data_IF_260879208506
#
_entry.id   IF_260879208506
#
_cell.length_a   1.000
_cell.length_b   1.000
_cell.length_c   1.000
_cell.angle_alpha   90.00
_cell.angle_beta   90.00
_cell.angle_gamma   90.00
#
_symmetry.space_group_name_H-M   'P 1'
#
loop_
_entity.id
_entity.type
_entity.pdbx_description
1 polymer ?
#
# COMPACT_ATOMS: atom_id res chain seq x y z
N UNK A 1 3.61 -28.21 8.46
CA UNK A 1 3.90 -26.95 7.46
C UNK A 1 3.58 -26.17 8.09
N UNK A 2 3.86 -24.88 8.68
CA UNK A 2 3.14 -23.44 9.36
C UNK A 2 4.00 -22.58 7.94
N UNK A 3 2.51 -21.95 7.36
CA UNK A 3 2.28 -21.35 6.95
C UNK A 3 3.04 -19.96 6.78
N UNK A 4 3.80 -19.52 8.18
CA UNK A 4 4.14 -18.15 8.17
C UNK A 4 5.92 -18.86 7.46
N UNK A 5 6.72 -20.24 7.31
CA UNK A 5 7.75 -20.55 6.27
C UNK A 5 7.47 -20.05 4.83
N UNK A 6 6.30 -19.56 3.97
CA UNK A 6 5.74 -19.92 2.77
C UNK A 6 6.15 -17.49 2.51
N UNK A 7 6.08 -16.89 3.71
CA UNK A 7 6.11 -15.54 3.85
C UNK A 7 7.55 -15.48 3.51
N UNK A 8 8.10 -15.56 2.37
CA UNK A 8 9.46 -15.13 2.30
C UNK A 8 10.08 -13.99 2.00
N UNK A 9 9.18 -12.87 1.96
CA UNK A 9 9.50 -11.22 1.52
C UNK A 9 9.48 -10.37 2.59
N UNK A 10 9.77 -9.44 2.63
CA UNK A 10 9.84 -8.42 3.44
C UNK A 10 9.06 -7.11 2.64
N UNK A 11 8.68 -6.81 3.67
CA UNK A 11 7.95 -4.89 3.45
C UNK A 11 7.49 -4.21 4.36
N UNK A 12 8.01 -2.99 4.77
CA UNK A 12 7.43 -1.58 5.11
C UNK A 12 6.23 -1.02 5.06
N UNK A 13 5.40 -0.67 5.74
CA UNK A 13 4.09 -0.69 6.20
C UNK A 13 3.73 0.66 6.63
N UNK A 14 2.97 1.48 5.66
CA UNK A 14 2.80 3.04 5.95
C UNK A 14 1.37 3.43 5.59
N UNK A 15 0.65 3.55 7.03
CA UNK A 15 -0.33 3.69 7.00
C UNK A 15 -1.17 5.56 6.37
N UNK A 16 -1.80 5.37 6.20
CA UNK A 16 -2.74 6.45 5.66
C UNK A 16 -2.97 7.41 6.87
N UNK A 17 -1.99 8.87 6.57
CA UNK A 17 -2.56 9.76 7.52
C UNK A 17 -3.10 11.05 7.40
N UNK A 18 -3.95 11.28 8.21
CA UNK A 18 -5.28 12.65 8.11
C UNK A 18 -5.22 13.52 9.26
N UNK A 19 -4.48 14.53 8.33
CA UNK A 19 -4.44 16.23 8.61
C UNK A 19 -4.98 17.31 8.11
N UNK A 20 -5.49 18.17 9.44
CA UNK A 20 -6.60 19.56 9.29
C UNK A 20 -5.37 20.07 8.26
N UNK A 21 -5.86 20.61 7.43
CA UNK A 21 -5.30 21.87 6.45
C UNK A 21 -4.74 22.67 7.07
N UNK A 22 -3.23 23.05 6.60
CA UNK A 22 -3.04 24.42 7.43
C UNK A 22 -3.24 25.82 7.53
N UNK A 23 -4.33 25.96 6.10
CA UNK A 23 -4.98 26.73 6.02
C UNK A 23 -6.29 26.79 5.04
N UNK A 24 -7.16 27.01 4.54
CA UNK A 24 -8.06 27.18 3.27
C UNK A 24 -7.22 28.30 2.78
N UNK A 25 -7.52 28.60 1.53
CA UNK A 25 -7.17 29.34 0.32
C UNK A 25 -8.23 30.00 0.51
N UNK A 26 -7.97 31.99 0.70
CA UNK A 26 -9.37 32.78 0.82
C UNK A 26 -9.72 32.71 2.31
N UNK A 27 -9.31 32.42 3.30
CA UNK A 27 -10.08 32.45 4.57
C UNK A 27 -11.36 31.68 5.04
N UNK A 28 -10.79 30.20 4.26
CA UNK A 28 -11.98 29.11 4.45
C UNK A 28 -11.41 28.36 5.88
N UNK A 29 -12.25 28.15 7.05
CA UNK A 29 -12.12 27.56 8.22
C UNK A 29 -11.42 26.30 7.64
N UNK A 30 -10.16 25.57 8.22
CA UNK A 30 -9.28 24.41 7.90
C UNK A 30 -10.79 23.19 8.05
N UNK A 31 -11.66 23.44 9.24
CA UNK A 31 -12.57 22.40 9.67
C UNK A 31 -13.63 22.04 8.20
N UNK A 32 -13.55 23.00 7.36
CA UNK A 32 -14.73 23.18 6.46
C UNK A 32 -14.28 22.21 4.87
N UNK A 33 -12.81 22.55 5.06
CA UNK A 33 -11.79 21.71 3.75
C UNK A 33 -11.84 20.06 3.50
N UNK A 34 -11.57 19.48 2.40
CA UNK A 34 -11.17 18.42 2.69
C UNK A 34 -10.09 17.95 3.45
N UNK A 35 -10.01 16.60 4.15
CA UNK A 35 -8.65 16.65 4.84
C UNK A 35 -7.51 15.69 3.84
N UNK A 36 -6.53 16.36 4.26
CA UNK A 36 -4.95 16.05 3.60
C UNK A 36 -4.92 15.05 4.23
N UNK A 37 -4.43 13.73 2.82
CA UNK A 37 -4.21 12.15 3.29
C UNK A 37 -2.88 12.48 2.85
N UNK A 38 -2.03 11.63 3.95
CA UNK A 38 -0.34 11.80 4.21
C UNK A 38 -0.19 10.15 4.37
N UNK A 39 1.59 9.94 3.87
CA UNK A 39 2.11 8.86 4.74
C UNK A 39 3.03 9.84 5.34
N UNK A 40 3.40 8.89 6.83
CA UNK A 40 4.41 9.32 7.96
C UNK A 40 5.82 9.64 7.09
N UNK A 41 6.77 9.79 7.54
CA UNK A 41 8.12 9.30 6.89
C UNK A 41 9.22 8.55 7.28
N UNK A 42 8.53 7.94 8.24
CA UNK A 42 8.97 6.55 9.27
C UNK A 42 7.48 5.63 9.20
N UNK A 43 7.82 4.25 8.79
CA UNK A 43 7.06 3.22 8.58
C UNK A 43 6.41 3.25 9.58
N UNK A 44 5.18 2.45 9.67
CA UNK A 44 4.26 2.11 10.94
C UNK A 44 4.79 0.92 11.26
N UNK A 45 5.21 -0.02 10.56
CA UNK A 45 5.77 -0.94 10.54
C UNK A 45 7.07 -2.05 9.78
N UNK A 46 7.65 -1.87 10.28
CA UNK A 46 9.23 -2.57 9.52
C UNK A 46 9.46 -3.96 9.38
N UNK A 47 10.10 -4.60 8.27
CA UNK A 47 10.48 -6.02 8.01
C UNK A 47 9.08 -6.74 7.97
N UNK A 48 8.10 -6.60 7.72
CA UNK A 48 6.63 -7.38 7.85
C UNK A 48 6.73 -8.59 7.20
N UNK A 49 6.75 -9.86 7.33
CA UNK A 49 6.69 -11.03 6.57
C UNK A 49 5.68 -11.36 5.72
N UNK A 50 6.10 -11.06 4.63
CA UNK A 50 4.72 -11.49 3.47
C UNK A 50 4.58 -11.98 2.45
N UNK A 51 4.55 -12.31 1.15
CA UNK A 51 4.25 -12.95 -0.02
C UNK A 51 3.96 -12.34 -1.64
N UNK A 52 4.87 -11.81 -2.07
CA UNK A 52 4.34 -11.34 -3.46
C UNK A 52 4.09 -12.40 -4.37
N UNK A 53 2.93 -12.40 -5.01
CA UNK A 53 2.38 -13.72 -6.17
C UNK A 53 2.22 -12.97 -6.94
N UNK A 54 2.62 -12.63 -8.26
CA UNK A 54 2.59 -11.91 -9.55
C UNK A 54 1.20 -12.19 -10.16
N UNK A 55 0.12 -11.48 -10.01
CA UNK A 55 -0.98 -11.44 -10.84
C UNK A 55 -1.10 -11.18 -12.02
N UNK A 56 -0.64 -9.51 -12.27
CA UNK A 56 -0.60 -9.37 -13.90
C UNK A 56 0.43 -8.46 -14.15
N UNK A 57 1.28 -8.14 -14.85
CA UNK A 57 1.82 -7.35 -15.67
C UNK A 57 1.46 -6.85 -16.52
N UNK A 58 1.08 -5.40 -17.34
CA UNK A 58 0.77 -4.61 -18.14
C UNK A 58 1.58 -3.52 -18.59
N UNK A 59 2.47 -3.54 -19.88
CA UNK A 59 2.96 -2.45 -20.52
C UNK A 59 2.44 -1.57 -20.97
N UNK A 60 1.84 -0.45 -21.00
CA UNK A 60 1.44 0.32 -21.48
C UNK A 60 2.47 2.02 -22.23
N UNK A 61 2.71 1.42 -23.84
CA UNK A 61 3.84 2.29 -24.15
C UNK A 61 2.99 3.54 -24.45
N UNK A 62 3.23 4.79 -23.97
CA UNK A 62 3.08 6.19 -24.84
C UNK A 62 4.28 6.94 -25.25
N UNK A 63 4.24 7.56 -26.37
CA UNK A 63 5.59 7.77 -27.01
C UNK A 63 5.29 9.22 -25.73
N UNK A 64 6.62 9.80 -25.44
CA UNK A 64 8.15 8.44 -25.14
C UNK A 64 8.04 7.90 -24.11
N UNK A 65 6.96 7.78 -23.21
CA UNK A 65 7.34 7.37 -21.55
C UNK A 65 7.00 5.79 -21.37
N UNK A 66 6.94 4.36 -21.13
CA UNK A 66 6.33 3.42 -21.17
C UNK A 66 5.80 3.33 -19.37
N UNK A 67 4.42 3.13 -19.43
CA UNK A 67 4.09 2.83 -18.02
C UNK A 67 3.81 1.27 -17.66
N UNK A 68 4.25 0.54 -16.90
CA UNK A 68 4.38 -0.73 -16.13
C UNK A 68 3.35 -0.73 -15.25
N UNK A 69 2.23 -0.99 -15.42
CA UNK A 69 0.89 -1.53 -14.27
C UNK A 69 1.50 -2.86 -14.05
N UNK A 70 1.59 -2.91 -12.95
CA UNK A 70 1.87 -3.92 -12.05
C UNK A 70 1.58 -4.58 -10.98
N UNK A 71 0.22 -5.77 -10.86
CA UNK A 71 -0.82 -6.10 -9.83
C UNK A 71 0.04 -7.52 -8.98
N UNK A 72 0.03 -7.17 -7.93
CA UNK A 72 0.48 -8.56 -6.92
C UNK A 72 -0.51 -8.27 -6.05
N UNK A 73 -0.82 -10.08 -6.22
CA UNK A 73 -1.55 -10.42 -4.73
C UNK A 73 -0.77 -10.70 -3.55
N UNK A 74 -0.65 -9.86 -2.60
CA UNK A 74 0.12 -9.93 -1.41
C UNK A 74 -0.56 -10.94 -0.52
N UNK A 75 0.25 -12.03 0.25
CA UNK A 75 -0.39 -12.35 1.19
C UNK A 75 0.60 -12.38 2.81
N UNK A 76 -0.36 -11.56 3.84
CA UNK A 76 0.08 -11.13 5.01
C UNK A 76 -0.41 -11.98 6.09
N UNK A 77 0.57 -12.20 7.42
CA UNK A 77 0.44 -12.68 8.47
C UNK A 77 -1.17 -12.15 8.91
N UNK A 78 -1.93 -13.56 9.43
CA UNK A 78 -2.97 -12.21 10.53
C UNK A 78 -3.13 -11.43 11.17
N UNK A 79 -1.88 -11.17 11.92
CA UNK A 79 -1.71 -10.27 13.28
C UNK A 79 -1.25 -9.34 12.51
N UNK A 80 -0.77 -9.13 10.93
CA UNK A 80 -0.09 -7.53 10.85
C UNK A 80 -1.15 -6.80 10.56
N UNK A 81 -1.28 -5.95 11.03
CA UNK A 81 -2.44 -4.64 10.70
C UNK A 81 -2.50 -3.94 9.10
N UNK A 82 -3.28 -4.48 8.43
CA UNK A 82 -3.01 -4.20 7.18
C UNK A 82 -4.51 -3.55 6.70
N UNK A 83 -4.86 -2.26 6.18
CA UNK A 83 -5.21 -1.02 5.45
C UNK A 83 -6.03 -0.93 4.46
N UNK A 84 -7.07 -0.40 3.81
CA UNK A 84 -7.52 -0.11 1.91
C UNK A 84 -6.25 1.34 2.56
N UNK A 85 -5.81 1.25 0.98
CA UNK A 85 -4.89 2.36 0.86
C UNK A 85 -3.48 3.00 1.78
N UNK A 86 -3.46 1.43 2.65
CA UNK A 86 -1.97 1.50 2.86
C UNK A 86 -1.16 1.62 1.52
N UNK A 87 0.19 2.07 2.15
CA UNK A 87 1.51 2.49 0.95
C UNK A 87 2.39 1.06 2.11
N UNK A 88 2.89 0.03 0.74
CA UNK A 88 4.09 -0.31 1.23
C UNK A 88 5.01 -0.44 0.35
N UNK A 89 6.43 -0.73 0.82
CA UNK A 89 8.02 -0.50 0.15
C UNK A 89 8.35 -1.75 0.10
N UNK A 90 8.02 -2.21 -0.78
CA UNK A 90 9.13 -3.84 -1.05
C UNK A 90 9.93 -3.63 -2.11
N UNK A 91 11.27 -4.00 -2.15
CA UNK A 91 12.51 -4.22 -2.97
C UNK A 91 12.61 -2.57 -3.46
N UNK A 92 12.42 -1.66 -2.55
CA UNK A 92 12.62 -0.33 -2.81
C UNK A 92 11.44 0.46 -3.70
N UNK A 93 10.44 -0.27 -3.94
CA UNK A 93 9.53 -0.07 -4.92
C UNK A 93 8.22 0.32 -4.22
N UNK A 94 7.35 1.55 -4.36
CA UNK A 94 6.29 1.35 -3.35
C UNK A 94 5.01 1.25 -4.65
N UNK A 95 4.28 0.25 -3.43
CA UNK A 95 2.84 0.23 -3.77
C UNK A 95 1.16 0.25 -3.13
N UNK A 96 0.38 0.54 -3.62
CA UNK A 96 -0.51 1.06 -2.69
C UNK A 96 -1.92 -0.52 -2.69
N UNK A 97 -2.02 -0.66 -1.59
CA UNK A 97 -2.91 -1.91 -1.66
C UNK A 97 -4.46 -1.20 -1.57
N UNK A 98 -5.28 -2.48 -1.83
CA UNK A 98 -6.45 -2.24 -2.40
C UNK A 98 -7.19 -2.98 -1.54
N UNK A 99 -8.18 -3.36 -1.58
CA UNK A 99 -9.45 -3.68 -0.30
C UNK A 99 -8.65 -5.03 -0.01
N UNK A 100 -8.54 -5.26 1.65
CA UNK A 100 -7.74 -6.74 2.46
C UNK A 100 -8.76 -7.57 2.16
N UNK A 101 -8.39 -8.50 2.31
CA UNK A 101 -9.61 -9.98 2.58
C UNK A 101 -9.25 -10.62 3.40
N UNK A 102 -9.89 -11.11 4.36
CA UNK A 102 -9.34 -12.05 5.51
C UNK A 102 -9.89 -14.14 4.36
N UNK A 103 -8.70 -14.33 4.30
CA UNK A 103 -8.74 -15.55 3.75
C UNK A 103 -8.75 -16.84 5.08
N UNK A 104 -9.72 -17.31 5.07
CA UNK A 104 -10.20 -18.44 6.03
C UNK A 104 -9.95 -18.26 7.39
N UNK A 105 -9.79 -16.69 7.82
CA UNK A 105 -9.61 -16.50 9.05
C UNK A 105 -8.01 -16.50 9.83
N UNK A 106 -7.36 -16.79 8.38
CA UNK A 106 -6.00 -17.47 8.87
C UNK A 106 -5.02 -16.56 8.57
N UNK A 107 -5.20 -15.21 7.48
CA UNK A 107 -4.21 -14.57 7.22
C UNK A 107 -4.52 -13.48 5.54
N UNK A 108 -4.09 -12.53 5.55
CA UNK A 108 -4.65 -11.43 4.67
C UNK A 108 -4.61 -11.89 3.62
N UNK A 109 -5.45 -11.48 2.28
CA UNK A 109 -4.91 -11.51 0.95
C UNK A 109 -5.07 -10.10 0.15
N UNK A 110 -4.20 -9.46 -0.31
CA UNK A 110 -4.80 -7.77 -0.54
C UNK A 110 -4.33 -7.80 -2.81
N UNK A 111 -4.92 -7.11 -2.71
CA UNK A 111 -3.92 -6.55 -4.06
C UNK A 111 -2.97 -5.29 -4.31
N UNK A 112 -1.75 -5.41 -4.01
CA UNK A 112 -0.86 -4.59 -4.04
C UNK A 112 -0.88 -3.95 -5.92
N UNK A 113 -0.65 -2.53 -5.74
CA UNK A 113 -1.06 -1.92 -7.20
C UNK A 113 0.24 -0.78 -7.42
N UNK A 114 1.40 -1.08 -8.31
CA UNK A 114 2.39 -0.52 -8.29
C UNK A 114 2.24 1.03 -8.48
N UNK A 115 2.37 2.24 -7.69
CA UNK A 115 2.30 3.27 -7.71
C UNK A 115 3.29 4.34 -8.13
N UNK A 116 2.99 4.82 -9.63
CA UNK A 116 3.60 5.58 -10.46
C UNK A 116 3.75 7.02 -10.08
N UNK A 117 2.94 7.13 -9.42
CA UNK A 117 2.14 8.65 -9.03
C UNK A 117 2.29 9.28 -7.55
N UNK A 118 3.16 8.49 -6.81
CA UNK A 118 3.74 9.10 -5.84
C UNK A 118 5.21 9.13 -5.99
#
# INVERSE_FOLDING_TARGET
>A
MSYERLLTDRCDIYHETVSVPKAGRFGIPAEKLQPVFSYREVPDAEDVPCLFVEKQQQLIQLDPDHKVYQRFLVHFPKEAVVRVNDKIIWEGQAYILEMPKKARQHHWEVIAVRDDRL
#
